data_IF_403614876968
#
_entry.id   IF_403614876968
#
_cell.length_a   1.000
_cell.length_b   1.000
_cell.length_c   1.000
_cell.angle_alpha   90.00
_cell.angle_beta   90.00
_cell.angle_gamma   90.00
#
_symmetry.space_group_name_H-M   'P 1'
#
loop_
_entity.id
_entity.type
_entity.pdbx_description
1 polymer ?
#
# COMPACT_ATOMS: atom_id res chain seq x y z
N UNK A 1 8.27 29.78 9.43
CA UNK A 1 6.97 28.45 9.68
C UNK A 1 7.94 27.17 9.27
N UNK A 2 8.30 26.55 10.70
CA UNK A 2 9.36 25.71 10.99
C UNK A 2 8.42 24.16 11.06
N UNK A 3 9.31 23.33 10.56
CA UNK A 3 9.26 21.93 11.32
C UNK A 3 10.66 21.86 11.16
N UNK A 4 11.22 20.41 12.09
CA UNK A 4 10.73 19.81 11.90
C UNK A 4 10.62 18.54 13.52
N UNK A 5 10.14 17.88 14.16
CA UNK A 5 10.04 16.90 15.01
C UNK A 5 9.57 15.63 14.76
N UNK A 6 9.94 14.56 14.42
CA UNK A 6 10.40 13.51 15.20
C UNK A 6 9.27 12.63 15.93
N UNK A 7 9.66 11.26 15.58
CA UNK A 7 8.67 10.12 15.98
C UNK A 7 10.20 8.87 15.66
N UNK A 8 10.97 7.90 15.87
CA UNK A 8 10.82 7.47 16.99
C UNK A 8 11.02 5.24 17.14
N UNK A 9 12.22 5.41 16.91
CA UNK A 9 12.25 3.73 17.16
C UNK A 9 11.94 3.43 18.54
N UNK A 10 11.32 2.18 18.94
CA UNK A 10 12.28 0.69 18.29
C UNK A 10 10.96 -0.35 18.09
N UNK A 11 11.03 -1.40 17.70
CA UNK A 11 12.13 -2.73 18.03
C UNK A 11 11.89 -3.72 16.59
N UNK A 12 13.63 -4.17 16.11
CA UNK A 12 13.24 -5.66 15.20
C UNK A 12 12.20 -5.24 13.98
N UNK A 13 11.56 -4.12 13.30
CA UNK A 13 11.72 -4.33 12.23
C UNK A 13 12.85 -3.90 10.84
N UNK A 14 13.08 -4.81 10.11
CA UNK A 14 14.28 -4.45 9.12
C UNK A 14 13.31 -3.09 8.08
N UNK A 15 13.36 -1.65 8.94
CA UNK A 15 13.04 -0.57 8.43
C UNK A 15 13.77 -0.46 7.68
N UNK A 16 14.17 -0.82 5.93
CA UNK A 16 14.58 -0.37 5.03
C UNK A 16 14.52 0.78 4.53
N UNK A 17 16.07 1.71 4.78
CA UNK A 17 16.06 3.11 4.90
C UNK A 17 15.34 3.78 3.77
N UNK A 18 14.79 4.94 3.95
CA UNK A 18 14.08 5.39 2.41
C UNK A 18 15.08 5.76 0.95
N UNK A 19 16.38 6.11 1.27
CA UNK A 19 17.44 6.45 0.81
C UNK A 19 17.45 5.06 -0.12
N UNK A 20 17.42 4.05 0.14
CA UNK A 20 17.38 2.79 -0.48
C UNK A 20 16.69 2.59 -1.98
N UNK A 21 15.81 3.30 -1.88
CA UNK A 21 15.39 3.34 -2.80
C UNK A 21 15.27 5.04 -4.08
N UNK A 22 14.94 4.76 -5.32
CA UNK A 22 14.57 5.69 -6.18
C UNK A 22 13.11 6.52 -6.06
N UNK A 23 12.92 7.55 -5.94
CA UNK A 23 11.57 8.22 -6.27
C UNK A 23 10.92 7.08 -7.03
N UNK A 24 11.38 6.82 -8.25
CA UNK A 24 10.54 6.37 -9.44
C UNK A 24 10.53 4.81 -8.44
N UNK A 25 10.83 3.99 -8.11
CA UNK A 25 11.16 2.81 -7.44
C UNK A 25 9.71 2.94 -6.15
N UNK A 26 9.71 4.13 -5.21
CA UNK A 26 8.96 4.59 -4.47
C UNK A 26 8.06 4.31 -4.80
N UNK A 27 7.31 4.99 -6.18
CA UNK A 27 6.51 4.94 -6.99
C UNK A 27 5.55 3.47 -7.42
N UNK A 28 6.60 3.22 -7.82
CA UNK A 28 6.04 1.52 -8.13
C UNK A 28 5.86 0.52 -7.02
N UNK A 29 6.64 0.64 -5.49
CA UNK A 29 5.68 0.69 -4.45
C UNK A 29 4.15 0.85 -3.84
N UNK A 30 4.23 2.46 -4.24
CA UNK A 30 2.86 2.67 -3.96
C UNK A 30 2.08 2.34 -5.04
N UNK A 31 2.25 1.92 -6.32
CA UNK A 31 1.21 1.30 -6.91
C UNK A 31 0.72 0.21 -6.62
N UNK A 32 1.92 -1.11 -6.26
CA UNK A 32 1.63 -2.53 -5.38
C UNK A 32 0.91 -2.12 -4.71
N UNK A 33 0.86 -0.96 -3.37
CA UNK A 33 0.60 -1.34 -2.57
C UNK A 33 -1.28 -0.93 -2.58
N UNK A 34 -1.68 0.16 -3.46
CA UNK A 34 -2.49 0.52 -3.93
C UNK A 34 -3.44 -0.70 -4.67
N UNK A 35 -2.45 -1.46 -6.15
CA UNK A 35 -2.93 -3.14 -6.16
C UNK A 35 -3.52 -3.85 -5.34
N UNK A 36 -2.90 -3.98 -4.06
CA UNK A 36 -2.95 -4.92 -2.94
C UNK A 36 -4.49 -4.54 -2.55
N UNK A 37 -4.42 -3.20 -1.91
CA UNK A 37 -5.86 -2.37 -1.53
C UNK A 37 -6.96 -3.15 -2.61
N UNK A 38 -7.04 -2.69 -3.62
CA UNK A 38 -8.06 -3.08 -4.98
C UNK A 38 -8.52 -4.46 -4.83
N UNK A 39 -7.57 -5.44 -4.82
CA UNK A 39 -7.74 -6.90 -4.95
C UNK A 39 -8.25 -7.39 -3.55
N UNK A 40 -8.12 -6.95 -2.22
CA UNK A 40 -8.42 -6.89 -1.08
C UNK A 40 -9.67 -6.70 -0.87
N UNK A 41 -9.96 -4.87 -1.28
CA UNK A 41 -11.57 -4.64 -1.00
C UNK A 41 -12.66 -4.90 -2.53
N UNK A 42 -11.68 -5.32 -3.18
CA UNK A 42 -12.91 -5.75 -4.66
C UNK A 42 -14.51 -6.11 -4.16
N UNK A 43 -14.68 -6.89 -2.45
CA UNK A 43 -15.88 -7.35 -2.36
C UNK A 43 -16.62 -5.92 -1.86
N UNK A 44 -16.11 -5.33 -1.10
CA UNK A 44 -16.40 -4.18 -0.53
C UNK A 44 -16.84 -2.92 -1.60
N UNK A 45 -16.17 -3.08 -2.50
CA UNK A 45 -16.46 -1.84 -3.51
C UNK A 45 -17.67 -2.44 -4.51
N UNK A 46 -17.70 -4.25 -4.53
CA UNK A 46 -19.19 -4.34 -5.33
C UNK A 46 -20.01 -4.54 -4.60
N UNK A 47 -19.83 -4.46 -3.43
CA UNK A 47 -21.56 -4.51 -1.95
C UNK A 47 -21.68 -2.77 -2.33
N UNK A 48 -20.28 -1.75 -1.80
CA UNK A 48 -21.29 -0.55 -2.28
C UNK A 48 -21.18 -0.46 -3.60
N UNK A 49 -21.22 -0.96 -4.77
CA UNK A 49 -21.74 -0.53 -6.33
C UNK A 49 -22.85 -1.35 -6.43
N UNK A 50 -22.90 -2.10 -5.81
CA UNK A 50 -24.55 -2.76 -5.76
C UNK A 50 -25.46 -1.44 -5.44
N UNK A 51 -25.14 -1.35 -4.15
CA UNK A 51 -26.41 -0.60 -3.41
C UNK A 51 -26.29 0.80 -3.94
N UNK A 52 -25.22 1.44 -4.56
CA UNK A 52 -25.45 2.79 -5.54
C UNK A 52 -25.78 2.96 -6.86
N UNK A 53 -26.17 1.63 -7.06
CA UNK A 53 -26.43 1.31 -8.58
C UNK A 53 -28.21 1.50 -7.73
N UNK A 54 -28.68 1.10 -7.03
CA UNK A 54 -29.88 0.93 -6.77
C UNK A 54 -30.55 2.34 -6.63
N UNK A 55 -29.54 3.02 -5.69
CA UNK A 55 -29.99 4.23 -5.02
C UNK A 55 -29.58 5.45 -5.36
N UNK A 56 -28.93 5.75 -6.83
CA UNK A 56 -28.27 6.71 -7.62
C UNK A 56 -28.26 7.59 -7.07
N UNK A 57 -29.42 8.81 -7.03
CA UNK A 57 -29.39 10.01 -5.83
C UNK A 57 -29.08 9.86 -4.49
N UNK A 58 -29.92 9.56 -3.97
CA UNK A 58 -29.33 8.76 -2.47
C UNK A 58 -28.60 8.00 -1.81
N UNK A 59 -27.81 7.32 -2.76
CA UNK A 59 -26.94 6.54 -2.11
C UNK A 59 -26.01 6.92 -1.30
N UNK A 60 -25.50 8.14 -1.17
CA UNK A 60 -24.41 8.72 -0.08
C UNK A 60 -25.12 8.78 1.06
N UNK A 61 -26.70 8.32 1.65
CA UNK A 61 -27.48 8.50 2.68
C UNK A 61 -27.56 6.62 2.65
N UNK A 62 -28.52 5.99 1.86
CA UNK A 62 -28.96 5.06 1.54
C UNK A 62 -27.96 3.91 1.89
N UNK A 63 -26.72 3.70 1.01
CA UNK A 63 -25.36 3.26 1.40
C UNK A 63 -24.12 3.41 1.95
N UNK A 64 -24.46 4.07 3.18
CA UNK A 64 -23.55 4.42 4.32
C UNK A 64 -23.13 3.67 4.73
N UNK A 65 -23.47 2.06 5.11
CA UNK A 65 -22.91 1.02 5.58
C UNK A 65 -21.78 0.38 5.06
N UNK A 66 -21.88 0.64 3.36
CA UNK A 66 -20.96 -0.05 2.24
C UNK A 66 -20.51 0.71 1.77
N UNK A 67 -20.59 2.24 2.27
CA UNK A 67 -19.65 3.37 1.64
C UNK A 67 -18.42 3.20 2.62
N UNK A 68 -18.98 2.91 4.48
CA UNK A 68 -18.07 3.20 5.36
C UNK A 68 -17.09 1.62 5.22
N UNK A 69 -17.40 0.37 4.85
CA UNK A 69 -17.09 -0.81 5.00
C UNK A 69 -15.82 -0.48 4.19
N UNK A 70 -15.76 0.18 2.73
CA UNK A 70 -15.37 0.21 1.79
C UNK A 70 -14.48 1.00 2.01
N UNK A 71 -14.67 2.56 2.29
CA UNK A 71 -13.64 3.41 3.20
C UNK A 71 -12.81 2.73 4.22
N UNK A 72 -13.34 2.18 5.36
CA UNK A 72 -12.49 1.80 6.39
C UNK A 72 -11.38 0.47 5.56
N UNK A 73 -11.79 -0.38 4.30
CA UNK A 73 -11.16 -1.42 4.03
C UNK A 73 -10.16 -0.48 3.30
N UNK A 74 -9.96 0.46 2.43
CA UNK A 74 -9.11 1.04 1.39
C UNK A 74 -7.79 1.74 2.72
N UNK A 75 -8.93 2.21 3.77
CA UNK A 75 -8.02 3.09 4.79
C UNK A 75 -6.88 1.95 5.41
N UNK A 76 -7.22 0.75 5.80
CA UNK A 76 -6.51 0.02 5.98
C UNK A 76 -5.19 -0.86 5.17
N UNK A 77 -5.68 -0.96 3.90
CA UNK A 77 -4.89 -1.55 3.04
C UNK A 77 -3.83 -0.34 2.61
N UNK A 78 -4.82 1.00 2.30
CA UNK A 78 -3.56 1.92 2.07
C UNK A 78 -2.82 2.68 2.99
N UNK A 79 -2.68 2.08 4.14
CA UNK A 79 -2.20 2.66 5.31
C UNK A 79 -0.48 2.29 5.58
N UNK A 80 -0.20 3.61 5.76
CA UNK A 80 1.54 3.97 6.10
C UNK A 80 2.17 2.32 6.09
N UNK A 81 1.73 1.27 7.17
CA UNK A 81 2.11 -0.10 7.44
C UNK A 81 1.96 -1.00 6.48
N UNK A 82 1.31 -0.68 5.75
CA UNK A 82 1.11 -1.47 4.39
C UNK A 82 2.09 -1.61 3.40
N UNK A 83 2.20 -0.56 3.49
CA UNK A 83 3.30 0.51 2.54
C UNK A 83 4.52 0.02 2.99
N UNK A 84 5.04 0.26 4.40
CA UNK A 84 6.34 -0.35 4.55
C UNK A 84 6.52 -1.44 3.77
N UNK A 85 5.48 -2.60 4.61
CA UNK A 85 5.54 -4.16 4.33
C UNK A 85 5.59 -4.45 2.56
N UNK A 86 5.37 -3.58 1.93
CA UNK A 86 5.67 -3.40 0.37
C UNK A 86 6.68 -3.07 0.16
N UNK A 87 7.28 -2.03 0.65
CA UNK A 87 8.35 -1.41 0.39
C UNK A 87 9.46 -2.40 1.21
N UNK A 88 9.74 -3.21 1.72
CA UNK A 88 10.28 -4.26 2.62
C UNK A 88 10.94 -5.43 1.57
N UNK A 89 9.51 -5.70 1.16
CA UNK A 89 9.21 -6.89 0.01
C UNK A 89 10.36 -6.71 -1.30
N UNK A 90 9.85 -5.05 -1.78
CA UNK A 90 10.28 -5.09 -3.05
C UNK A 90 11.98 -4.53 -2.86
N UNK A 91 12.54 -4.03 -1.51
CA UNK A 91 13.99 -4.31 -1.20
C UNK A 91 14.86 -5.78 -1.36
N UNK A 92 13.78 -6.67 -0.56
CA UNK A 92 14.42 -8.05 -0.37
C UNK A 92 14.24 -8.39 -1.83
N UNK A 93 13.23 -8.90 -3.02
CA UNK A 93 13.35 -8.51 -4.15
C UNK A 93 14.42 -8.12 -5.22
N UNK A 94 15.18 -7.07 -4.72
CA UNK A 94 16.05 -6.24 -5.53
C UNK A 94 17.32 -6.91 -4.67
N UNK A 95 17.75 -6.87 -3.89
CA UNK A 95 18.53 -7.27 -2.88
C UNK A 95 19.33 -8.98 -3.66
N UNK A 96 17.73 -9.75 -3.72
CA UNK A 96 18.02 -11.18 -4.26
C UNK A 96 18.33 -11.19 -5.92
N UNK A 97 17.64 -10.33 -6.64
CA UNK A 97 18.04 -10.22 -7.29
C UNK A 97 19.66 -9.66 -8.17
N UNK A 98 20.05 -8.94 -6.98
CA UNK A 98 21.56 -8.50 -7.28
C UNK A 98 22.16 -9.49 -6.91
N UNK A 99 22.11 -10.57 -5.79
CA UNK A 99 23.29 -11.66 -5.41
C UNK A 99 22.89 -12.92 -6.21
N UNK A 100 21.74 -12.54 -7.27
CA UNK A 100 21.87 -13.74 -8.12
C UNK A 100 22.47 -13.90 -9.33
N UNK A 101 22.89 -12.11 -9.52
CA UNK A 101 23.51 -11.78 -10.50
C UNK A 101 25.31 -12.05 -10.11
N UNK A 102 25.57 -11.26 -9.13
CA UNK A 102 26.88 -11.70 -8.74
C UNK A 102 27.43 -12.95 -8.62
N UNK A 103 26.89 -14.18 -9.39
CA UNK A 103 27.41 -15.48 -9.27
C UNK A 103 27.59 -15.46 -11.01
N UNK A 104 27.37 -14.88 -11.88
CA UNK A 104 27.07 -14.97 -13.43
C UNK A 104 28.30 -14.52 -13.97
N UNK A 105 29.58 -13.25 -13.10
CA UNK A 105 29.84 -12.72 -14.07
C UNK A 105 31.86 -12.79 -13.51
N UNK A 106 31.60 -14.89 -13.59
CA UNK A 106 33.16 -15.45 -13.55
C UNK A 106 33.54 -16.45 -14.45
N UNK A 107 33.68 -15.73 -15.69
CA UNK A 107 33.97 -16.96 -16.95
C UNK A 107 35.11 -15.56 -17.88
#
# INVERSE_FOLDING_TARGET
MTQPSKSGANDDEPTVPPWMLAPYEEKEVRKRTQELANQKCDKVFREFGMCSEKHQILFSWKCKEEKKAMIDCVAYWGSDKVFEEQRNLYIQEKIAKLGGDARKGGN
#
